data_IF_528415369562
#
_entry.id   IF_528415369562
#
_cell.length_a   1.000
_cell.length_b   1.000
_cell.length_c   1.000
_cell.angle_alpha   90.00
_cell.angle_beta   90.00
_cell.angle_gamma   90.00
#
_symmetry.space_group_name_H-M   'P 1'
#
loop_
_entity.id
_entity.type
_entity.pdbx_description
1 polymer ?
#
# COMPACT_ATOMS: atom_id res chain seq x y z
N UNK A 1 -44.89 20.15 32.85
CA UNK A 1 -44.39 18.82 32.01
C UNK A 1 -43.01 19.33 31.56
N UNK A 2 -42.02 19.09 32.62
CA UNK A 2 -40.51 19.53 31.97
C UNK A 2 -40.31 18.67 30.85
N UNK A 3 -39.35 19.36 30.12
CA UNK A 3 -38.48 19.39 28.68
C UNK A 3 -37.68 18.42 29.07
N UNK A 4 -37.45 17.54 27.86
CA UNK A 4 -36.22 16.53 28.05
C UNK A 4 -35.59 17.01 27.00
N UNK A 5 -34.13 17.73 28.27
CA UNK A 5 -32.85 18.08 27.09
C UNK A 5 -31.88 16.80 26.50
N UNK A 6 -31.37 17.28 25.22
CA UNK A 6 -30.88 16.39 24.62
C UNK A 6 -29.54 16.45 25.19
N UNK A 7 -29.09 15.04 25.14
CA UNK A 7 -27.94 14.13 25.63
C UNK A 7 -26.86 14.85 25.17
N UNK A 8 -25.89 15.07 25.21
CA UNK A 8 -24.45 15.49 24.52
C UNK A 8 -23.84 14.01 24.84
N UNK A 9 -23.64 13.52 23.17
CA UNK A 9 -22.57 12.83 23.54
C UNK A 9 -21.07 13.03 23.54
N UNK A 10 -20.59 13.51 24.96
CA UNK A 10 -19.25 14.31 25.16
C UNK A 10 -18.13 12.68 24.90
N UNK A 11 -17.51 12.57 23.95
CA UNK A 11 -16.67 11.69 23.57
C UNK A 11 -15.17 11.77 24.33
N UNK A 12 -16.13 11.85 25.61
CA UNK A 12 -14.35 10.51 26.88
C UNK A 12 -14.07 10.18 26.78
N UNK A 13 -12.05 9.96 26.21
CA UNK A 13 -12.00 9.11 26.32
C UNK A 13 -11.94 8.20 27.97
N UNK A 14 -12.82 7.69 28.80
CA UNK A 14 -12.53 7.20 29.98
C UNK A 14 -10.99 6.79 30.49
N UNK A 15 -10.48 6.62 31.64
CA UNK A 15 -9.61 6.31 31.68
C UNK A 15 -9.41 4.94 32.27
N UNK A 16 -8.24 4.15 31.73
CA UNK A 16 -7.78 2.65 31.35
C UNK A 16 -8.51 1.58 32.88
N UNK A 17 -9.53 0.52 32.57
CA UNK A 17 -10.06 0.24 33.04
C UNK A 17 -9.93 -1.44 33.16
N UNK A 18 -9.35 -1.82 33.73
CA UNK A 18 -8.91 -3.40 34.14
C UNK A 18 -9.90 -4.35 33.91
N UNK A 19 -10.61 -4.93 33.28
CA UNK A 19 -11.64 -5.75 33.51
C UNK A 19 -11.34 -7.06 32.42
N UNK A 20 -11.84 -8.24 33.31
CA UNK A 20 -11.83 -9.51 32.67
C UNK A 20 -12.55 -10.34 31.56
N UNK A 21 -12.32 -10.47 30.49
CA UNK A 21 -13.32 -10.79 29.14
C UNK A 21 -14.13 -11.52 30.20
N UNK A 22 -15.32 -10.79 29.46
CA UNK A 22 -16.47 -11.72 30.13
C UNK A 22 -17.16 -12.89 29.04
N UNK A 23 -17.13 -13.61 29.59
CA UNK A 23 -17.30 -15.30 28.74
C UNK A 23 -18.23 -15.05 27.91
N UNK A 24 -18.09 -15.84 26.98
CA UNK A 24 -19.44 -16.00 25.75
C UNK A 24 -19.56 -17.45 25.42
N UNK A 25 -20.75 -17.60 24.45
CA UNK A 25 -21.15 -18.90 24.28
C UNK A 25 -21.82 -19.21 22.77
N UNK A 26 -21.56 -17.99 21.76
CA UNK A 26 -21.76 -17.68 20.25
C UNK A 26 -20.38 -18.42 19.85
N UNK A 27 -20.89 -19.82 18.59
CA UNK A 27 -19.56 -20.21 17.71
C UNK A 27 -19.69 -18.91 16.05
N UNK A 28 -18.96 -18.53 16.69
CA UNK A 28 -18.36 -17.57 15.19
C UNK A 28 -17.88 -18.31 13.73
N UNK A 29 -17.82 -18.15 12.81
CA UNK A 29 -16.94 -18.23 11.32
C UNK A 29 -15.71 -17.14 11.85
N UNK A 30 -14.74 -17.73 10.98
CA UNK A 30 -13.09 -16.79 10.86
C UNK A 30 -13.50 -15.34 10.17
N UNK A 31 -14.75 -14.64 10.09
CA UNK A 31 -15.32 -13.46 9.88
C UNK A 31 -14.95 -13.58 8.27
N UNK A 32 -15.25 -14.86 7.75
CA UNK A 32 -14.99 -14.60 5.58
C UNK A 32 -16.20 -13.85 5.26
N UNK A 33 -15.78 -13.07 4.11
CA UNK A 33 -17.02 -12.86 3.31
C UNK A 33 -17.04 -13.28 2.09
N UNK A 34 -18.29 -13.26 1.42
CA UNK A 34 -18.23 -14.08 0.43
C UNK A 34 -19.13 -12.74 -0.55
N UNK A 35 -18.73 -12.20 -1.77
CA UNK A 35 -19.77 -11.61 -2.67
C UNK A 35 -19.61 -11.52 -4.02
N UNK A 36 -20.41 -11.21 -4.84
CA UNK A 36 -20.17 -10.95 -6.18
C UNK A 36 -19.64 -9.38 -6.79
N UNK A 37 -19.09 -9.51 -7.66
CA UNK A 37 -18.86 -8.09 -8.17
C UNK A 37 -19.46 -7.94 -9.45
N UNK A 38 -20.05 -6.89 -9.13
CA UNK A 38 -21.44 -6.49 -10.00
C UNK A 38 -21.09 -5.80 -11.54
N UNK A 39 -19.63 -5.40 -11.30
CA UNK A 39 -19.39 -5.21 -12.81
C UNK A 39 -18.79 -5.76 -13.54
N UNK A 40 -17.91 -6.90 -13.13
CA UNK A 40 -17.36 -8.62 -13.65
C UNK A 40 -17.94 -9.52 -13.76
N UNK A 41 -19.24 -9.99 -13.00
CA UNK A 41 -19.75 -10.81 -12.70
C UNK A 41 -18.89 -11.80 -12.04
N UNK A 42 -17.65 -11.51 -11.17
CA UNK A 42 -16.55 -12.61 -10.48
C UNK A 42 -17.34 -13.35 -8.73
N UNK A 43 -16.87 -14.09 -8.96
CA UNK A 43 -17.30 -14.51 -7.02
C UNK A 43 -16.03 -14.27 -6.53
N UNK A 44 -15.93 -13.64 -5.59
CA UNK A 44 -15.04 -13.09 -4.59
C UNK A 44 -15.23 -13.55 -3.19
N UNK A 45 -13.78 -13.97 -2.21
CA UNK A 45 -13.97 -14.57 -1.14
C UNK A 45 -13.33 -13.56 -0.46
N UNK A 46 -12.73 -13.23 0.81
CA UNK A 46 -11.95 -12.69 1.72
C UNK A 46 -11.93 -13.48 3.04
N UNK A 47 -10.70 -14.17 3.09
CA UNK A 47 -10.41 -14.43 4.46
C UNK A 47 -9.77 -13.51 5.55
N UNK A 48 -9.83 -13.58 6.46
CA UNK A 48 -8.92 -12.37 6.71
C UNK A 48 -8.31 -13.04 8.34
N UNK A 49 -6.49 -12.87 8.14
CA UNK A 49 -5.95 -13.49 9.01
C UNK A 49 -5.43 -12.39 9.99
N UNK A 50 -5.91 -13.13 11.13
CA UNK A 50 -5.79 -12.32 12.37
C UNK A 50 -4.32 -12.18 12.95
N UNK A 51 -3.84 -11.29 13.41
CA UNK A 51 -2.58 -11.18 14.10
C UNK A 51 -3.30 -10.55 15.55
N UNK A 52 -2.19 -10.71 16.67
CA UNK A 52 -2.32 -10.25 17.88
C UNK A 52 -2.06 -8.84 17.51
N UNK A 53 -3.22 -7.84 18.20
CA UNK A 53 -3.15 -6.13 17.78
C UNK A 53 -1.94 -5.93 18.53
N UNK A 54 -1.54 -4.92 17.62
CA UNK A 54 -0.01 -4.22 18.52
C UNK A 54 -0.52 -3.64 19.18
N UNK A 55 0.33 -2.34 19.91
CA UNK A 55 0.46 -0.86 20.72
C UNK A 55 -0.64 -0.10 19.86
N UNK A 56 -1.99 0.48 20.12
CA UNK A 56 -2.97 1.35 19.50
C UNK A 56 -3.57 0.46 18.35
N UNK A 57 -3.74 -0.87 18.43
CA UNK A 57 -3.91 -1.45 16.80
C UNK A 57 -2.81 -1.15 15.83
N UNK A 58 -2.11 -0.73 15.77
CA UNK A 58 -0.95 -0.28 14.71
C UNK A 58 -1.01 -2.07 14.36
N UNK A 59 -0.91 -2.61 13.05
CA UNK A 59 -0.41 -3.76 13.21
C UNK A 59 -0.53 -4.36 11.82
N UNK A 60 0.16 -5.30 10.81
CA UNK A 60 -0.10 -6.02 9.65
C UNK A 60 -1.79 -6.50 9.73
N UNK A 61 -2.46 -5.95 8.59
CA UNK A 61 -3.84 -6.44 8.15
C UNK A 61 -3.90 -7.04 7.24
N UNK A 62 -3.42 -8.61 7.49
CA UNK A 62 -3.78 -9.47 6.42
C UNK A 62 -5.14 -10.09 5.99
N UNK A 63 -5.09 -10.10 4.59
CA UNK A 63 -6.57 -10.89 4.34
C UNK A 63 -5.79 -12.52 2.94
N UNK A 64 -6.78 -13.12 3.02
CA UNK A 64 -6.50 -13.96 1.87
C UNK A 64 -7.90 -13.13 1.11
N UNK A 65 -7.35 -13.13 -0.20
CA UNK A 65 -8.37 -12.68 -1.54
C UNK A 65 -8.70 -13.70 -2.41
N UNK A 66 -9.42 -14.03 -2.56
CA UNK A 66 -10.09 -14.70 -3.67
C UNK A 66 -10.84 -13.71 -5.22
N UNK A 67 -10.79 -14.17 -6.07
CA UNK A 67 -11.30 -13.70 -7.32
C UNK A 67 -11.44 -14.65 -7.87
N UNK A 68 -12.54 -15.75 -8.79
CA UNK A 68 -12.98 -16.59 -9.91
C UNK A 68 -12.24 -16.05 -10.89
N UNK A 69 -11.92 -14.38 -11.31
CA UNK A 69 -10.95 -14.57 -12.44
C UNK A 69 -9.23 -13.70 -12.46
N UNK A 70 -9.35 -14.11 -11.33
CA UNK A 70 -7.57 -14.27 -10.76
C UNK A 70 -7.23 -15.71 -11.46
N UNK A 71 -5.65 -15.42 -12.14
CA UNK A 71 -4.93 -16.50 -12.33
C UNK A 71 -4.08 -17.15 -11.39
N UNK A 72 -2.95 -17.82 -11.42
CA UNK A 72 -2.54 -18.61 -10.38
C UNK A 72 -1.39 -17.72 -9.59
N UNK A 73 -1.20 -18.10 -8.08
CA UNK A 73 -0.32 -17.38 -7.37
C UNK A 73 0.13 -18.41 -6.36
N UNK A 74 1.16 -17.59 -5.49
CA UNK A 74 1.77 -18.48 -4.60
C UNK A 74 0.40 -19.44 -3.29
N UNK A 75 -1.02 -18.82 -3.79
CA UNK A 75 -1.62 -19.44 -2.31
C UNK A 75 -2.59 -20.25 -3.25
N UNK A 76 -2.58 -20.62 -4.46
CA UNK A 76 -3.37 -21.28 -5.25
C UNK A 76 -4.03 -20.66 -6.37
N UNK A 77 -4.77 -21.16 -7.24
CA UNK A 77 -5.58 -20.21 -8.27
C UNK A 77 -6.76 -19.62 -7.69
N UNK A 78 -7.05 -18.39 -8.22
CA UNK A 78 -7.64 -17.16 -7.43
C UNK A 78 -7.69 -16.96 -6.53
N UNK A 79 -6.36 -17.51 -6.04
CA UNK A 79 -5.94 -16.86 -4.64
C UNK A 79 -4.91 -15.69 -4.06
N UNK A 80 -4.90 -14.71 -3.45
CA UNK A 80 -3.58 -14.11 -3.20
C UNK A 80 -3.84 -13.39 -1.74
N UNK A 81 -2.39 -13.26 -1.34
CA UNK A 81 -2.43 -12.58 -0.06
C UNK A 81 -2.29 -11.10 -0.86
N UNK A 82 -3.46 -9.74 -0.12
CA UNK A 82 -3.06 -8.66 -0.61
C UNK A 82 -2.28 -7.88 0.28
N UNK A 83 -0.92 -7.58 -0.60
CA UNK A 83 0.23 -7.04 -0.11
C UNK A 83 0.08 -5.52 -0.56
N UNK A 84 0.85 -4.47 -0.03
CA UNK A 84 0.75 -3.34 -0.27
C UNK A 84 2.26 -3.48 -1.55
N UNK A 85 2.03 -2.73 -2.56
CA UNK A 85 3.27 -3.03 -3.61
C UNK A 85 3.10 -1.80 -3.95
N UNK A 86 4.22 -1.35 -4.71
CA UNK A 86 4.40 -0.45 -6.20
C UNK A 86 4.97 -1.15 -7.21
N UNK A 87 3.73 -0.85 -8.67
CA UNK A 87 4.39 -1.94 -9.30
C UNK A 87 4.53 -1.25 -10.82
N UNK A 88 5.30 -1.68 -11.90
CA UNK A 88 5.23 -0.32 -13.22
C UNK A 88 3.67 -1.73 -14.12
N UNK A 89 2.85 -0.39 -14.42
CA UNK A 89 2.32 -1.02 -15.24
C UNK A 89 2.27 -1.94 -16.87
N UNK A 90 1.66 -2.79 -16.67
CA UNK A 90 1.65 -3.37 -18.21
C UNK A 90 0.78 -3.69 -18.85
N UNK A 91 -0.57 -3.66 -18.70
CA UNK A 91 -2.01 -3.55 -18.88
C UNK A 91 -1.70 -2.76 -20.49
N UNK A 92 -0.63 -1.90 -21.15
CA UNK A 92 -0.61 -0.95 -22.13
C UNK A 92 0.99 -0.85 -22.85
N UNK A 93 1.37 -2.19 -22.45
CA UNK A 93 3.32 -2.37 -23.38
C UNK A 93 4.01 -3.06 -22.06
N UNK A 94 5.28 -3.28 -22.51
CA UNK A 94 5.90 -3.87 -21.70
C UNK A 94 6.59 -2.15 -21.15
N UNK A 95 6.97 -2.68 -19.93
CA UNK A 95 8.06 -2.01 -19.17
C UNK A 95 9.18 -1.44 -19.68
N UNK A 96 9.78 -0.13 -20.47
CA UNK A 96 11.18 0.17 -20.65
C UNK A 96 12.22 0.49 -19.59
N UNK A 97 11.81 0.66 -19.03
CA UNK A 97 13.26 1.02 -17.52
C UNK A 97 13.52 2.42 -18.06
N UNK A 98 12.74 3.30 -18.31
CA UNK A 98 14.00 4.31 -18.90
C UNK A 98 13.56 5.72 -17.93
N UNK A 99 13.66 5.53 -16.65
CA UNK A 99 13.35 6.33 -15.56
C UNK A 99 13.53 8.07 -15.80
N UNK A 100 14.44 8.37 -16.14
CA UNK A 100 14.65 9.67 -16.83
C UNK A 100 13.75 10.32 -17.53
N UNK A 101 13.28 9.31 -18.22
CA UNK A 101 11.99 9.75 -19.38
C UNK A 101 10.88 9.30 -19.07
N UNK A 102 10.50 8.93 -17.61
CA UNK A 102 9.30 8.06 -17.39
C UNK A 102 8.54 7.93 -18.44
N UNK A 103 9.46 6.27 -18.85
CA UNK A 103 7.92 6.10 -20.26
C UNK A 103 7.56 4.94 -19.33
N UNK A 104 7.33 4.75 -18.43
CA UNK A 104 7.05 3.69 -17.41
C UNK A 104 5.38 4.62 -16.45
N UNK A 105 4.63 3.79 -16.27
CA UNK A 105 3.73 4.57 -15.30
C UNK A 105 3.64 3.32 -13.85
N UNK A 106 3.38 4.00 -12.98
CA UNK A 106 3.57 3.12 -11.46
C UNK A 106 1.81 2.86 -11.24
N UNK A 107 1.78 1.80 -10.53
CA UNK A 107 0.38 1.51 -10.05
C UNK A 107 0.39 1.33 -8.31
N UNK A 108 -0.09 1.81 -7.56
CA UNK A 108 -0.05 1.73 -6.06
C UNK A 108 -1.14 1.00 -5.49
N UNK A 109 -0.67 -0.58 -5.07
CA UNK A 109 -1.43 -1.54 -4.52
C UNK A 109 -2.51 -2.06 -5.71
N UNK A 110 -2.36 -2.05 -6.97
CA UNK A 110 -2.97 -2.75 -7.95
C UNK A 110 -3.92 -1.63 -8.53
N UNK A 111 -4.43 -0.99 -8.23
CA UNK A 111 -5.48 -0.32 -8.17
C UNK A 111 -5.21 1.22 -8.94
N UNK A 112 -4.47 2.10 -8.63
CA UNK A 112 -4.30 3.55 -8.45
C UNK A 112 -2.82 3.81 -9.61
N UNK A 113 -3.22 4.41 -10.78
CA UNK A 113 -2.16 4.79 -11.57
C UNK A 113 -1.65 6.08 -11.19
N UNK A 114 -0.41 5.94 -10.78
CA UNK A 114 0.28 6.85 -10.39
C UNK A 114 1.27 8.04 -11.16
N UNK A 115 1.17 8.88 -11.33
CA UNK A 115 1.55 10.00 -11.98
C UNK A 115 1.94 11.27 -11.20
N UNK A 116 3.39 11.89 -11.66
CA UNK A 116 4.17 12.64 -11.21
C UNK A 116 3.48 14.07 -10.78
N UNK A 117 3.59 14.51 -10.32
CA UNK A 117 3.27 15.72 -8.96
C UNK A 117 3.86 16.78 -9.94
N UNK A 118 3.35 17.67 -10.60
CA UNK A 118 3.79 19.02 -11.34
C UNK A 118 3.81 19.75 -10.54
N UNK A 119 4.66 20.44 -10.51
CA UNK A 119 4.70 22.09 -10.01
C UNK A 119 3.98 23.18 -10.95
N UNK A 120 4.02 24.51 -10.88
CA UNK A 120 3.05 25.17 -11.21
C UNK A 120 3.57 25.90 -12.94
N UNK A 121 4.88 25.46 -12.69
CA UNK A 121 5.15 25.48 -13.76
C UNK A 121 5.42 24.49 -15.14
N UNK A 122 4.55 23.45 -14.30
CA UNK A 122 4.61 22.38 -15.62
C UNK A 122 6.20 21.48 -15.03
N UNK A 123 6.73 21.42 -14.56
CA UNK A 123 7.61 20.88 -14.14
C UNK A 123 7.64 19.82 -13.14
N UNK A 124 8.22 18.96 -13.44
CA UNK A 124 7.93 17.73 -12.21
C UNK A 124 9.01 18.11 -10.51
N UNK A 125 8.22 18.15 -9.76
CA UNK A 125 8.31 18.05 -7.99
C UNK A 125 10.09 17.21 -8.04
N UNK A 126 10.74 17.90 -7.41
CA UNK A 126 12.16 17.14 -7.61
C UNK A 126 13.06 18.24 -6.07
N UNK A 127 13.09 17.19 -5.32
CA UNK A 127 13.71 17.42 -4.20
C UNK A 127 15.31 16.82 -4.06
N UNK A 128 16.06 17.56 -3.82
CA UNK A 128 17.54 17.04 -4.17
C UNK A 128 18.70 17.38 -2.71
N UNK A 129 17.94 18.31 -2.13
CA UNK A 129 18.51 19.29 -0.97
C UNK A 129 18.27 18.74 0.33
N UNK A 130 16.92 18.44 0.72
CA UNK A 130 16.45 17.65 2.04
C UNK A 130 17.32 16.62 2.60
N UNK A 131 18.05 15.75 1.53
CA UNK A 131 18.04 14.10 2.07
C UNK A 131 19.86 14.03 1.16
N UNK A 132 20.96 14.52 1.86
CA UNK A 132 22.01 14.12 1.03
C UNK A 132 21.89 12.81 0.24
N UNK A 133 22.98 12.54 -0.89
CA UNK A 133 22.85 11.54 -1.36
C UNK A 133 21.34 10.62 -1.78
N UNK A 134 20.36 11.27 -2.03
CA UNK A 134 18.97 10.96 -2.50
C UNK A 134 18.19 12.28 -3.57
N UNK A 135 17.79 11.77 -4.64
CA UNK A 135 16.91 12.75 -4.99
C UNK A 135 15.32 12.31 -5.01
N UNK A 136 14.59 13.03 -4.77
CA UNK A 136 13.14 12.95 -4.25
C UNK A 136 12.71 13.12 -5.38
N UNK A 137 11.38 12.17 -6.31
CA UNK A 137 10.10 13.11 -6.91
C UNK A 137 9.47 12.42 -6.20
N UNK A 138 7.85 13.71 -6.43
CA UNK A 138 6.48 13.15 -5.60
C UNK A 138 5.80 12.56 -6.88
N UNK A 139 5.10 11.75 -6.19
CA UNK A 139 3.62 11.07 -7.08
C UNK A 139 2.17 10.92 -6.48
N UNK A 140 1.19 11.26 -7.53
CA UNK A 140 -0.05 10.97 -6.85
C UNK A 140 -0.63 10.36 -7.49
N UNK A 141 -1.79 9.49 -6.70
CA UNK A 141 -2.86 8.63 -7.87
C UNK A 141 -3.22 9.62 -8.96
N UNK A 142 -3.52 8.85 -9.84
CA UNK A 142 -4.57 9.72 -11.44
C UNK A 142 -5.91 10.32 -11.10
N UNK A 143 -6.80 9.30 -9.46
CA UNK A 143 -7.70 9.84 -9.18
C UNK A 143 -7.75 9.51 -7.89
N UNK A 144 -7.61 10.92 -7.09
CA UNK A 144 -7.32 11.21 -5.47
C UNK A 144 -8.33 11.03 -4.98
N UNK A 145 -8.08 9.63 -3.69
CA UNK A 145 -8.76 9.39 -2.70
C UNK A 145 -7.98 8.70 -1.52
N UNK A 146 -6.71 8.89 -1.20
CA UNK A 146 -5.94 8.73 -0.11
C UNK A 146 -5.58 10.23 0.67
N UNK A 147 -5.35 10.95 -0.14
CA UNK A 147 -4.74 11.79 0.32
C UNK A 147 -3.21 11.90 0.54
N UNK A 148 -2.55 10.80 0.43
CA UNK A 148 -1.17 10.19 0.51
C UNK A 148 0.00 10.82 -0.04
N UNK A 149 1.08 11.60 0.75
CA UNK A 149 2.00 11.48 0.06
C UNK A 149 2.70 10.84 -0.50
N UNK A 150 2.86 10.24 -1.65
CA UNK A 150 3.85 9.77 -2.30
C UNK A 150 5.16 9.86 -3.00
N UNK A 151 6.29 9.31 -2.76
CA UNK A 151 7.25 9.64 -3.17
C UNK A 151 8.60 8.46 -3.50
N UNK A 152 8.92 8.52 -5.06
CA UNK A 152 10.09 7.44 -5.12
C UNK A 152 11.18 8.50 -4.77
N UNK A 153 12.07 7.73 -4.50
CA UNK A 153 13.60 8.29 -3.92
C UNK A 153 14.93 7.47 -4.50
N UNK A 154 16.11 8.10 -4.86
CA UNK A 154 16.55 7.33 -6.06
C UNK A 154 18.26 8.01 -5.16
N UNK A 155 18.45 6.73 -5.02
CA UNK A 155 19.75 7.16 -4.38
C UNK A 155 21.00 7.62 -5.57
N UNK A 156 21.31 8.58 -5.40
CA UNK A 156 22.21 9.35 -6.43
C UNK A 156 24.03 9.04 -6.90
N UNK A 157 23.93 8.11 -5.94
CA UNK A 157 25.74 7.00 -6.22
C UNK A 157 24.81 5.67 -7.36
N UNK A 158 24.24 5.18 -6.41
CA UNK A 158 23.55 3.72 -6.79
C UNK A 158 22.68 3.59 -8.50
N UNK A 159 21.94 4.86 -7.89
CA UNK A 159 20.49 4.73 -9.15
C UNK A 159 19.85 4.10 -8.56
N UNK A 160 19.52 3.31 -7.36
CA UNK A 160 18.75 2.40 -6.82
C UNK A 160 17.65 3.41 -6.08
N UNK A 161 16.51 2.57 -6.53
CA UNK A 161 15.09 3.12 -6.34
C UNK A 161 14.23 2.48 -5.20
N UNK A 162 13.76 2.77 -4.40
CA UNK A 162 12.87 2.81 -3.31
C UNK A 162 11.44 3.79 -3.47
N UNK A 163 10.73 3.34 -2.45
CA UNK A 163 9.39 4.06 -2.56
C UNK A 163 9.09 4.70 -1.06
N UNK A 164 8.27 5.44 -0.84
CA UNK A 164 7.63 5.81 0.11
C UNK A 164 6.21 6.41 0.19
N UNK A 165 5.42 6.05 0.82
CA UNK A 165 3.93 6.62 1.11
C UNK A 165 3.92 6.91 2.66
N UNK A 166 3.11 8.13 2.93
CA UNK A 166 2.75 8.60 4.00
C UNK A 166 1.34 9.31 3.70
N UNK A 167 0.37 8.30 4.83
CA UNK A 167 -0.82 8.75 4.68
C UNK A 167 -1.65 9.81 5.74
N UNK A 168 -2.91 10.29 5.40
CA UNK A 168 -3.33 11.63 6.21
C UNK A 168 -2.98 11.44 8.04
N UNK A 169 -2.66 10.09 8.25
CA UNK A 169 -2.86 9.45 9.55
C UNK A 169 -1.81 9.52 9.93
N UNK A 170 -0.59 10.36 9.37
CA UNK A 170 0.80 10.21 9.50
C UNK A 170 1.84 8.89 9.11
N UNK A 171 0.82 7.62 9.08
CA UNK A 171 1.53 6.49 9.14
C UNK A 171 2.55 6.32 8.09
N UNK A 172 3.65 5.90 7.77
CA UNK A 172 4.74 6.46 6.83
C UNK A 172 4.92 4.76 6.33
N UNK A 173 5.05 4.05 5.15
CA UNK A 173 5.10 2.99 4.43
C UNK A 173 6.31 2.80 3.40
N UNK A 174 7.70 1.73 3.96
CA UNK A 174 8.40 1.76 2.82
C UNK A 174 7.99 0.55 1.85
N UNK A 175 8.69 0.81 0.27
CA UNK A 175 8.71 -0.38 -0.08
C UNK A 175 9.79 -0.30 -1.15
N UNK A 176 10.11 -1.78 -0.98
CA UNK A 176 11.98 -1.78 -1.88
C UNK A 176 12.78 -1.65 -1.60
N UNK A 177 13.02 -1.25 -0.11
CA UNK A 177 14.10 -0.76 0.28
C UNK A 177 15.52 -1.66 0.38
N UNK A 178 15.35 -3.00 -0.04
CA UNK A 178 16.65 -3.98 -0.61
C UNK A 178 15.93 -5.03 -1.79
N UNK A 179 16.94 -5.96 -1.92
CA UNK A 179 16.66 -7.02 -2.87
C UNK A 179 15.82 -8.03 -2.23
N UNK A 180 15.02 -8.04 -1.19
CA UNK A 180 14.47 -9.13 -0.19
C UNK A 180 12.90 -8.49 -0.79
N UNK A 181 12.40 -6.98 -0.85
CA UNK A 181 11.81 -6.17 -0.67
C UNK A 181 11.47 -5.94 -2.34
N UNK A 182 11.92 -6.33 -3.30
CA UNK A 182 11.82 -6.10 -4.92
C UNK A 182 11.98 -7.69 -5.93
N UNK A 183 11.03 -6.82 -6.57
CA UNK A 183 10.64 -7.75 -8.10
C UNK A 183 11.88 -7.09 -9.19
N UNK A 184 12.92 -8.15 -9.77
CA UNK A 184 13.46 -7.09 -10.55
C UNK A 184 14.05 -8.24 -11.73
N UNK A 185 14.72 -7.68 -13.15
CA UNK A 185 15.22 -8.54 -13.98
C UNK A 185 16.63 -9.08 -13.52
N UNK A 186 16.83 -10.29 -13.44
CA UNK A 186 17.53 -11.20 -13.06
C UNK A 186 18.97 -11.25 -14.01
N UNK A 187 18.66 -10.54 -15.23
CA UNK A 187 19.50 -10.15 -16.41
C UNK A 187 19.91 -8.71 -16.05
N UNK A 188 19.55 -7.64 -14.91
CA UNK A 188 20.31 -6.49 -14.98
C UNK A 188 21.79 -6.89 -14.47
N UNK A 189 21.96 -5.59 -15.14
CA UNK A 189 23.50 -5.00 -15.12
C UNK A 189 24.20 -5.78 -13.87
N UNK A 190 23.62 -4.69 -12.81
CA UNK A 190 24.55 -5.13 -11.45
C UNK A 190 22.71 -5.30 -10.48
N UNK A 191 22.96 -7.27 -10.37
CA UNK A 191 21.76 -7.54 -9.43
C UNK A 191 22.55 -7.13 -7.79
N UNK A 192 23.46 -6.52 -7.54
CA UNK A 192 23.31 -5.98 -5.83
C UNK A 192 22.84 -4.63 -6.15
N UNK A 193 22.59 -3.46 -7.09
CA UNK A 193 22.38 -2.10 -7.24
C UNK A 193 21.21 -2.29 -8.26
N UNK A 194 20.14 -3.11 -9.02
CA UNK A 194 19.17 -3.47 -9.38
C UNK A 194 18.60 -2.01 -9.77
N UNK A 195 18.36 -2.09 -11.30
CA UNK A 195 17.95 -0.94 -11.71
C UNK A 195 16.26 -1.08 -12.68
N UNK A 196 16.75 -2.31 -13.07
CA UNK A 196 15.32 -2.32 -13.66
C UNK A 196 14.33 -3.31 -12.86
N UNK A 197 13.91 -2.67 -11.68
CA UNK A 197 12.77 -3.29 -10.97
C UNK A 197 11.39 -3.19 -11.37
N UNK A 198 10.88 -4.32 -10.98
CA UNK A 198 9.52 -4.50 -11.90
C UNK A 198 8.13 -3.91 -10.51
N UNK A 199 8.58 -4.52 -9.23
CA UNK A 199 8.10 -4.56 -8.39
C UNK A 199 8.38 -3.95 -6.99
N UNK A 200 8.50 -3.01 -6.04
CA UNK A 200 8.61 -2.72 -4.64
C UNK A 200 7.30 -3.68 -3.88
N UNK A 201 8.39 -4.22 -3.02
CA UNK A 201 6.83 -4.85 -1.95
C UNK A 201 6.77 -3.93 -0.82
N UNK A 202 6.33 -4.00 0.12
CA UNK A 202 6.28 -3.59 1.47
C UNK A 202 7.02 -4.28 1.95
N UNK A 203 7.98 -3.33 3.05
CA UNK A 203 9.16 -3.93 3.39
C UNK A 203 9.24 -3.22 4.93
N UNK A 204 8.46 -2.23 5.54
CA UNK A 204 8.77 -1.45 7.04
C UNK A 204 7.28 -0.49 6.82
N UNK A 205 6.66 -0.41 8.04
CA UNK A 205 5.94 0.48 8.06
C UNK A 205 5.73 0.75 9.89
N UNK A 206 5.70 1.99 9.58
CA UNK A 206 5.64 3.17 11.31
C UNK A 206 4.12 3.83 10.88
N UNK A 207 3.76 3.87 12.66
CA UNK A 207 2.99 5.36 13.10
C UNK A 207 3.35 6.21 13.59
#
# INVERSE_FOLDING_TARGET
MPQKQPNDKEGGHGPPAISLPKGGGAIRGIGEKFQTNPVTGTGALTVPIFTSPGRSGFGPKLSLSYDSGSGNGPFGFGWNLSLPAITRKTDKGLPKYRDAEESDVYILSGAEDLVPFLQPDGTRFEDDTNVPGYVIHRYRPRIEGLFARIERWTNTATGEIHWRSITRDNVTTLYGKDNNSRVFDPADPDPAHPTRIFSWLICESYD
#
